data_IF_299364511118
#
_entry.id   IF_299364511118
#
_cell.length_a   1.000
_cell.length_b   1.000
_cell.length_c   1.000
_cell.angle_alpha   90.00
_cell.angle_beta   90.00
_cell.angle_gamma   90.00
#
_symmetry.space_group_name_H-M   'P 1'
#
loop_
_entity.id
_entity.type
_entity.pdbx_description
1 polymer ?
#
# COMPACT_ATOMS: atom_id res chain seq x y z
N UNK A 1 -26.16 -21.32 -1.25
CA UNK A 1 -25.30 -20.37 -2.01
C UNK A 1 -25.47 -18.88 -2.70
N UNK A 2 -26.83 -18.74 -3.36
CA UNK A 2 -27.13 -17.60 -3.85
C UNK A 2 -27.72 -16.40 -3.51
N UNK A 3 -27.39 -16.16 -2.41
CA UNK A 3 -28.13 -14.98 -1.43
C UNK A 3 -26.87 -14.38 -1.36
N UNK A 4 -25.55 -14.89 -0.94
CA UNK A 4 -24.55 -14.07 -0.61
C UNK A 4 -23.31 -13.55 -2.06
N UNK A 5 -23.91 -13.92 -2.71
CA UNK A 5 -23.36 -13.36 -4.26
C UNK A 5 -24.64 -11.88 -4.85
N UNK A 6 -26.04 -12.31 -4.66
CA UNK A 6 -26.96 -10.95 -4.74
C UNK A 6 -26.51 -10.29 -4.08
N UNK A 7 -26.06 -9.98 -2.37
CA UNK A 7 -25.59 -8.61 -1.67
C UNK A 7 -24.27 -7.92 -2.14
N UNK A 8 -23.30 -8.93 -2.68
CA UNK A 8 -22.00 -8.24 -2.86
C UNK A 8 -22.45 -7.54 -4.28
N UNK A 9 -23.02 -7.63 -5.30
CA UNK A 9 -24.01 -7.25 -6.34
C UNK A 9 -24.48 -5.31 -6.19
N UNK A 10 -25.60 -6.28 -4.83
CA UNK A 10 -26.33 -4.51 -4.86
C UNK A 10 -24.95 -3.41 -4.20
N UNK A 11 -24.05 -3.54 -3.40
CA UNK A 11 -23.09 -3.32 -2.60
C UNK A 11 -22.53 -2.15 -3.99
N UNK A 12 -21.99 -3.03 -5.03
CA UNK A 12 -21.48 -2.72 -6.06
C UNK A 12 -22.14 -1.47 -7.05
N UNK A 13 -23.60 -1.98 -7.38
CA UNK A 13 -24.19 -0.82 -7.63
C UNK A 13 -24.48 0.27 -7.01
N UNK A 14 -24.81 0.35 -5.35
CA UNK A 14 -24.43 1.38 -4.83
C UNK A 14 -23.77 2.38 -4.75
N UNK A 15 -22.41 1.64 -4.69
CA UNK A 15 -21.13 2.38 -4.83
C UNK A 15 -20.93 3.14 -6.53
N UNK A 16 -21.71 2.19 -7.53
CA UNK A 16 -21.39 3.33 -9.07
C UNK A 16 -22.76 4.54 -8.84
N UNK A 17 -23.73 4.01 -8.15
CA UNK A 17 -24.31 5.49 -7.98
C UNK A 17 -23.94 6.58 -7.60
N UNK A 18 -23.00 6.38 -6.36
CA UNK A 18 -22.30 7.38 -5.51
C UNK A 18 -20.94 8.05 -6.24
N UNK A 19 -20.72 7.09 -7.53
CA UNK A 19 -19.49 7.74 -8.42
C UNK A 19 -18.17 7.16 -7.59
N UNK A 20 -18.15 6.05 -6.46
CA UNK A 20 -17.06 5.17 -6.12
C UNK A 20 -16.28 4.28 -7.41
N UNK A 21 -15.28 4.33 -7.65
CA UNK A 21 -14.63 3.41 -8.56
C UNK A 21 -14.72 2.06 -7.73
N UNK A 22 -15.00 0.82 -8.40
CA UNK A 22 -15.19 -0.25 -7.88
C UNK A 22 -14.05 -1.44 -8.49
N UNK A 23 -13.41 -2.25 -7.64
CA UNK A 23 -12.74 -2.80 -8.25
C UNK A 23 -12.68 -4.78 -7.87
N UNK A 24 -12.56 -5.39 -8.58
CA UNK A 24 -12.67 -6.22 -8.26
C UNK A 24 -11.23 -7.62 -8.07
N UNK A 25 -11.20 -8.81 -7.34
CA UNK A 25 -9.89 -9.98 -7.82
C UNK A 25 -10.90 -11.07 -7.47
N UNK A 26 -10.74 -11.88 -8.79
CA UNK A 26 -11.42 -13.28 -8.65
C UNK A 26 -10.13 -14.32 -9.24
N UNK A 27 -10.23 -15.36 -8.83
CA UNK A 27 -9.49 -16.24 -9.48
C UNK A 27 -9.98 -17.39 -10.40
N UNK A 28 -11.11 -17.24 -10.96
CA UNK A 28 -11.64 -17.74 -12.39
C UNK A 28 -12.39 -16.37 -12.91
N UNK A 29 -11.95 -16.93 -14.06
CA UNK A 29 -12.34 -16.25 -15.73
C UNK A 29 -13.82 -16.04 -15.51
N UNK A 30 -14.48 -14.60 -15.70
CA UNK A 30 -15.92 -14.38 -16.16
C UNK A 30 -17.05 -13.91 -14.84
N UNK A 31 -16.16 -14.30 -13.54
CA UNK A 31 -17.03 -14.21 -12.57
C UNK A 31 -17.94 -13.19 -12.97
N UNK A 32 -19.07 -13.26 -11.91
CA UNK A 32 -20.42 -13.03 -11.76
C UNK A 32 -19.91 -11.45 -11.03
N UNK A 33 -18.63 -11.28 -10.22
CA UNK A 33 -18.18 -10.17 -9.15
C UNK A 33 -17.38 -9.35 -10.56
N UNK A 34 -16.70 -9.62 -11.60
CA UNK A 34 -15.64 -9.68 -12.29
C UNK A 34 -16.67 -8.23 -13.43
N UNK A 35 -17.65 -8.95 -13.48
CA UNK A 35 -18.87 -8.31 -14.46
C UNK A 35 -19.37 -6.94 -13.82
N UNK A 36 -19.40 -6.75 -12.59
CA UNK A 36 -20.13 -5.74 -11.72
C UNK A 36 -19.23 -4.64 -11.62
N UNK A 37 -17.77 -5.19 -11.52
CA UNK A 37 -16.63 -4.33 -10.94
C UNK A 37 -16.43 -2.75 -12.28
N UNK A 38 -15.73 -1.87 -11.82
CA UNK A 38 -15.49 -1.09 -13.20
C UNK A 38 -14.42 -1.44 -13.52
N UNK A 39 -13.21 -1.88 -12.33
CA UNK A 39 -11.86 -2.82 -13.25
C UNK A 39 -12.07 -3.94 -12.27
N UNK A 40 -11.61 -5.18 -13.31
CA UNK A 40 -11.46 -6.73 -13.02
C UNK A 40 -10.45 -6.93 -13.25
N UNK A 41 -9.62 -7.66 -12.28
CA UNK A 41 -8.81 -8.66 -11.95
C UNK A 41 -8.95 -9.88 -11.74
N UNK A 42 -8.47 -10.40 -12.89
CA UNK A 42 -8.83 -12.01 -13.11
C UNK A 42 -7.52 -12.66 -13.11
N UNK A 43 -7.16 -13.37 -11.94
CA UNK A 43 -6.12 -14.23 -11.51
C UNK A 43 -6.73 -15.70 -11.92
N UNK A 44 -5.97 -16.25 -13.12
CA UNK A 44 -5.80 -17.29 -13.45
C UNK A 44 -4.76 -18.39 -12.85
N UNK A 45 -5.51 -19.22 -11.67
CA UNK A 45 -4.11 -19.97 -10.69
C UNK A 45 -4.58 -21.43 -11.17
N UNK A 46 -5.49 -21.91 -11.74
CA UNK A 46 -5.90 -23.03 -11.97
C UNK A 46 -5.72 -24.14 -10.65
N UNK A 47 -6.61 -25.02 -11.28
CA UNK A 47 -6.66 -26.08 -9.20
C UNK A 47 -5.88 -25.65 -8.50
N UNK A 48 -6.10 -25.82 -7.50
CA UNK A 48 -5.55 -26.19 -6.14
C UNK A 48 -4.95 -27.63 -5.80
N UNK A 49 -4.08 -28.21 -4.97
CA UNK A 49 -3.36 -29.73 -4.92
C UNK A 49 -4.87 -30.05 -3.91
N UNK A 50 -5.19 -29.09 -2.70
CA UNK A 50 -6.02 -29.68 -2.36
C UNK A 50 -7.19 -29.18 -2.41
N UNK A 51 -8.16 -30.09 -3.04
CA UNK A 51 -9.60 -29.62 -4.37
C UNK A 51 -10.32 -28.67 -2.75
N UNK A 52 -10.92 -27.62 -3.69
CA UNK A 52 -11.91 -27.17 -2.31
C UNK A 52 -10.90 -26.43 -1.29
N UNK A 53 -9.91 -26.34 -1.50
CA UNK A 53 -9.10 -25.64 -0.13
C UNK A 53 -8.54 -24.38 -1.12
N UNK A 54 -9.08 -23.02 -0.97
CA UNK A 54 -8.27 -22.03 -2.06
C UNK A 54 -7.13 -21.32 -0.83
N UNK A 55 -6.30 -21.68 -0.23
CA UNK A 55 -5.62 -20.75 0.45
C UNK A 55 -4.13 -20.89 -0.19
N UNK A 56 -4.20 -21.59 -0.96
CA UNK A 56 -2.29 -22.33 -1.33
C UNK A 56 -1.85 -21.15 -2.45
N UNK A 57 -3.22 -21.37 -4.20
CA UNK A 57 -2.37 -20.36 -4.91
C UNK A 57 -3.68 -19.60 -5.08
N UNK A 58 -4.62 -19.31 -4.87
CA UNK A 58 -5.61 -17.98 -4.96
C UNK A 58 -5.79 -17.19 -3.74
N UNK A 59 -5.63 -17.48 -2.65
CA UNK A 59 -5.53 -16.74 -1.61
C UNK A 59 -4.15 -15.58 -1.66
N UNK A 60 -2.72 -17.04 -2.01
CA UNK A 60 -1.77 -16.45 -2.36
C UNK A 60 -1.63 -15.53 -2.98
N UNK A 61 -1.92 -15.76 -4.35
CA UNK A 61 -2.26 -14.54 -5.44
C UNK A 61 -3.04 -13.43 -5.41
N UNK A 62 -3.80 -13.10 -4.54
CA UNK A 62 -5.18 -12.23 -3.92
C UNK A 62 -4.37 -11.55 -3.42
N UNK A 63 -3.28 -12.13 -2.21
CA UNK A 63 -2.61 -11.19 -1.06
C UNK A 63 -1.73 -10.22 -2.04
N UNK A 64 -0.82 -11.04 -3.13
CA UNK A 64 -0.05 -10.70 -3.77
C UNK A 64 -0.18 -9.28 -4.38
N UNK A 65 -1.62 -9.43 -5.13
CA UNK A 65 -1.79 -8.47 -5.82
C UNK A 65 -2.48 -7.32 -4.81
N UNK A 66 -3.20 -7.35 -4.06
CA UNK A 66 -3.16 -6.53 -2.97
C UNK A 66 -2.04 -5.72 -2.48
N UNK A 67 -1.33 -6.71 -2.00
CA UNK A 67 0.40 -5.70 -1.99
C UNK A 67 0.58 -4.90 -3.29
N UNK A 68 0.44 -5.27 -4.64
CA UNK A 68 1.22 -4.91 -5.38
C UNK A 68 0.45 -3.76 -5.63
N UNK A 69 -1.00 -3.71 -5.26
CA UNK A 69 -1.59 -2.55 -5.57
C UNK A 69 -1.37 -1.69 -4.38
N UNK A 70 -1.36 -2.04 -3.38
CA UNK A 70 -1.26 -0.56 -1.98
C UNK A 70 0.49 -0.14 -2.04
N UNK A 71 1.49 -0.71 -2.77
CA UNK A 71 2.93 -0.70 -2.51
C UNK A 71 2.67 0.56 -3.88
N UNK A 72 1.92 0.02 -5.12
CA UNK A 72 1.96 1.18 -6.33
C UNK A 72 1.21 2.65 -5.69
N UNK A 73 0.24 2.46 -4.91
CA UNK A 73 -0.19 3.69 -4.86
C UNK A 73 0.60 4.45 -3.55
N UNK A 74 1.48 3.60 -2.53
CA UNK A 74 2.62 4.54 -1.43
C UNK A 74 3.16 5.23 -2.22
N UNK A 75 3.64 4.26 -3.78
CA UNK A 75 4.80 5.24 -4.46
C UNK A 75 4.30 6.22 -5.30
N UNK A 76 3.18 6.03 -5.65
CA UNK A 76 2.14 7.30 -6.51
C UNK A 76 2.10 8.60 -5.67
N UNK A 77 1.76 8.12 -3.94
CA UNK A 77 1.88 9.48 -3.15
C UNK A 77 2.91 9.66 -2.77
N UNK A 78 4.11 9.50 -3.57
CA UNK A 78 5.62 10.05 -2.47
C UNK A 78 5.99 9.45 -1.58
N UNK A 79 5.35 8.52 -0.80
CA UNK A 79 5.57 7.67 0.18
C UNK A 79 6.86 6.71 0.39
N UNK A 80 7.53 6.84 -1.24
CA UNK A 80 8.32 6.31 -1.11
C UNK A 80 9.65 6.65 -1.69
N UNK A 81 10.86 6.54 -1.26
CA UNK A 81 11.89 7.20 -1.77
C UNK A 81 13.25 6.35 -2.10
N UNK A 82 13.45 5.68 -3.31
CA UNK A 82 14.01 4.87 -3.61
C UNK A 82 13.34 3.25 -3.32
N UNK A 83 14.00 3.02 -2.40
CA UNK A 83 13.55 1.49 -1.68
C UNK A 83 12.60 1.63 -0.30
N UNK A 84 12.93 2.86 0.04
CA UNK A 84 12.24 3.48 1.65
C UNK A 84 11.06 4.11 1.52
N UNK A 85 10.32 3.55 2.46
CA UNK A 85 8.72 4.37 2.88
C UNK A 85 9.70 5.77 3.65
N UNK A 86 9.42 6.87 3.31
CA UNK A 86 10.26 7.93 3.85
C UNK A 86 8.56 9.00 5.11
N UNK A 87 7.30 8.54 4.82
CA UNK A 87 6.31 8.79 5.39
C UNK A 87 6.02 7.63 6.45
N UNK A 88 7.05 6.83 7.01
CA UNK A 88 6.24 6.19 8.60
C UNK A 88 5.83 6.83 9.54
N UNK A 89 5.35 6.02 9.84
CA UNK A 89 4.58 6.87 11.63
C UNK A 89 5.97 5.76 13.01
N UNK A 90 6.63 7.01 13.42
CA UNK A 90 7.11 6.53 14.84
C UNK A 90 6.81 6.60 15.68
N UNK A 91 5.92 4.99 15.55
CA UNK A 91 5.38 4.59 16.30
C UNK A 91 6.23 3.49 17.48
N UNK A 92 7.49 3.42 17.45
CA UNK A 92 8.27 3.12 18.56
C UNK A 92 9.68 2.76 18.05
N UNK A 93 10.89 2.35 18.59
CA UNK A 93 12.18 2.55 18.88
C UNK A 93 12.65 2.15 17.75
N UNK A 94 12.27 1.18 16.78
CA UNK A 94 12.81 0.34 15.62
C UNK A 94 12.78 1.50 14.69
N UNK A 95 11.09 2.01 14.37
CA UNK A 95 11.56 2.94 13.54
C UNK A 95 11.65 4.23 13.55
N UNK A 96 12.07 4.64 14.93
CA UNK A 96 13.04 6.33 14.94
C UNK A 96 14.14 5.76 14.96
N UNK A 97 14.74 4.62 15.09
CA UNK A 97 16.02 4.38 14.73
C UNK A 97 16.55 4.38 13.23
N UNK A 98 15.74 3.74 12.41
CA UNK A 98 15.19 3.47 11.05
C UNK A 98 15.50 4.84 9.99
N UNK A 99 14.57 5.87 10.67
CA UNK A 99 14.40 7.00 10.24
C UNK A 99 15.38 7.59 10.44
N UNK A 100 16.18 7.69 11.51
CA UNK A 100 16.98 8.62 12.09
C UNK A 100 18.00 8.47 11.42
N UNK A 101 18.52 7.11 10.48
CA UNK A 101 19.67 6.64 9.61
C UNK A 101 18.91 7.19 8.44
N UNK A 102 18.07 7.22 8.04
CA UNK A 102 17.67 7.60 7.04
C UNK A 102 17.97 9.54 6.85
N UNK A 103 17.58 10.00 7.67
CA UNK A 103 18.26 11.25 7.37
C UNK A 103 19.33 11.75 7.57
N UNK A 104 20.33 10.89 8.63
CA UNK A 104 21.69 10.74 8.89
C UNK A 104 22.12 10.67 7.41
N UNK A 105 21.59 9.42 7.01
CA UNK A 105 22.24 9.66 5.58
C UNK A 105 21.98 10.53 4.16
N UNK A 106 20.55 10.78 4.30
CA UNK A 106 20.08 11.51 3.11
C UNK A 106 20.58 13.43 3.48
N UNK A 107 21.48 13.35 4.64
CA UNK A 107 21.89 15.06 5.08
C UNK A 107 23.34 14.94 5.46
N UNK A 108 23.82 13.94 5.59
CA UNK A 108 25.36 13.67 5.64
C UNK A 108 25.58 14.12 7.27
N UNK A 109 24.69 14.35 7.86
CA UNK A 109 24.66 14.56 9.65
C UNK A 109 25.07 13.32 10.47
N UNK A 110 25.29 13.78 11.58
CA UNK A 110 25.57 12.81 12.56
C UNK A 110 24.30 12.60 13.18
N UNK A 111 24.31 11.31 13.93
CA UNK A 111 23.00 10.63 14.08
C UNK A 111 22.24 11.35 15.20
N UNK A 112 22.37 11.81 16.41
CA UNK A 112 22.46 12.52 17.09
C UNK A 112 21.50 13.73 16.68
N UNK A 113 22.04 14.25 15.87
CA UNK A 113 21.33 15.69 14.82
C UNK A 113 19.92 15.32 14.13
N UNK A 114 20.17 14.30 13.43
CA UNK A 114 19.53 13.45 12.47
C UNK A 114 18.06 13.32 13.26
N UNK A 115 18.37 12.82 14.39
CA UNK A 115 17.21 11.89 15.34
C UNK A 115 16.45 13.05 16.08
N UNK A 116 17.31 14.48 16.14
CA UNK A 116 16.63 15.72 16.53
C UNK A 116 15.55 16.07 15.78
N UNK A 117 16.04 16.03 14.74
CA UNK A 117 15.38 16.68 13.42
C UNK A 117 14.41 15.76 12.93
N UNK A 118 14.83 14.67 12.78
CA UNK A 118 13.19 13.84 12.79
C UNK A 118 11.96 13.54 13.62
N UNK A 119 12.52 13.75 15.01
CA UNK A 119 11.66 13.97 16.31
C UNK A 119 10.72 15.38 15.95
N UNK A 120 11.61 16.36 15.64
CA UNK A 120 11.07 18.11 15.58
C UNK A 120 9.97 18.00 14.64
N UNK A 121 10.43 17.15 13.34
CA UNK A 121 9.09 16.81 12.11
C UNK A 121 8.49 15.63 12.15
N UNK A 122 8.61 15.10 13.35
CA UNK A 122 7.66 13.64 13.26
C UNK A 122 7.65 12.62 12.00
N UNK A 123 8.23 12.93 10.83
CA UNK A 123 8.31 12.19 9.76
C UNK A 123 10.04 12.48 8.77
N UNK A 124 10.70 11.41 8.03
CA UNK A 124 11.60 11.42 7.39
C UNK A 124 11.58 12.92 6.27
N UNK A 125 10.40 12.50 5.39
CA UNK A 125 10.08 13.61 5.03
C UNK A 125 10.11 15.38 5.41
N UNK A 126 9.32 15.25 6.11
CA UNK A 126 9.15 16.37 6.77
C UNK A 126 11.05 17.50 7.09
N UNK A 127 11.47 16.27 8.54
CA UNK A 127 12.71 16.48 8.38
C UNK A 127 13.55 17.04 7.36
N UNK A 128 13.38 15.99 6.12
CA UNK A 128 14.76 16.78 5.33
C UNK A 128 14.20 17.88 4.37
N UNK A 129 13.10 17.92 4.27
CA UNK A 129 12.03 19.34 3.32
C UNK A 129 12.85 20.55 4.24
N UNK A 130 12.24 20.43 5.32
CA UNK A 130 12.95 21.71 6.36
C UNK A 130 14.34 21.96 6.30
N UNK A 131 15.03 21.52 6.61
CA UNK A 131 16.36 21.06 6.47
C UNK A 131 16.57 21.94 5.21
N UNK A 132 16.42 21.35 4.00
CA UNK A 132 16.43 22.08 2.86
C UNK A 132 16.03 23.52 2.70
N UNK A 133 14.73 23.67 2.93
CA UNK A 133 14.22 24.76 3.09
C UNK A 133 14.88 26.35 4.17
N UNK A 134 15.33 25.51 5.20
CA UNK A 134 16.16 26.29 6.13
C UNK A 134 18.04 26.67 5.32
N UNK A 135 18.37 25.59 4.90
CA UNK A 135 19.89 25.71 3.93
C UNK A 135 19.84 25.64 2.49
N UNK A 136 19.49 26.41 1.48
CA UNK A 136 19.07 26.44 0.49
C UNK A 136 20.40 26.23 -0.48
N UNK A 137 21.56 26.19 0.12
CA UNK A 137 22.88 26.14 -0.79
C UNK A 137 23.96 24.72 -0.10
N UNK A 138 22.77 23.89 0.37
CA UNK A 138 23.75 22.82 0.92
C UNK A 138 23.43 21.27 0.20
#
# INVERSE_FOLDING_TARGET
DTDRSRGLGDVYKRQREHGILTGSISSNPDSPISKEADVAIEMIVGPEYVTGSSRMKSGTGQKMILNMITTSVMIQLGRVKGNRMVNMQLSNQKLVDRGTRMVSEELGMDYDQAKRLLLLHGSVKKAVDAYHAENPNS
#
